data_IF_977457486676
#
_entry.id   IF_977457486676
#
_cell.length_a   1.000
_cell.length_b   1.000
_cell.length_c   1.000
_cell.angle_alpha   90.00
_cell.angle_beta   90.00
_cell.angle_gamma   90.00
#
_symmetry.space_group_name_H-M   'P 1'
#
loop_
_entity.id
_entity.type
_entity.pdbx_description
1 polymer ?
#
# COMPACT_ATOMS: atom_id res chain seq x y z
N UNK A 1 4.68 19.54 -2.24
CA UNK A 1 4.47 18.73 -0.59
C UNK A 1 5.41 18.98 0.68
N UNK A 2 6.28 18.90 -0.12
CA UNK A 2 7.93 18.92 0.78
C UNK A 2 8.89 20.25 0.28
N UNK A 3 8.18 21.23 0.72
CA UNK A 3 9.16 22.60 -0.26
C UNK A 3 10.08 22.71 0.98
N UNK A 4 9.87 22.47 2.13
CA UNK A 4 11.13 22.50 3.30
C UNK A 4 12.22 21.72 3.30
N UNK A 5 12.38 20.72 2.70
CA UNK A 5 13.04 19.16 2.58
C UNK A 5 13.34 18.75 3.80
N UNK A 6 11.76 18.54 4.05
CA UNK A 6 11.89 17.87 5.30
C UNK A 6 11.94 16.10 5.79
N UNK A 7 11.52 15.81 4.26
CA UNK A 7 11.50 14.23 4.02
C UNK A 7 10.31 13.81 4.56
N UNK A 8 9.03 14.26 4.85
CA UNK A 8 7.84 14.25 5.04
C UNK A 8 6.97 15.13 4.29
N UNK A 9 5.57 14.62 4.44
CA UNK A 9 4.61 15.44 3.72
C UNK A 9 3.90 15.89 4.33
N UNK A 10 3.68 17.60 4.96
CA UNK A 10 3.22 17.91 6.14
C UNK A 10 2.00 19.21 5.48
N UNK A 11 1.96 19.51 4.30
CA UNK A 11 1.38 20.57 3.21
C UNK A 11 0.25 19.53 3.05
N UNK A 12 -0.64 20.08 2.62
CA UNK A 12 -2.17 19.37 2.58
C UNK A 12 -2.09 18.87 1.15
N UNK A 13 -1.95 17.87 0.62
CA UNK A 13 -1.99 16.73 -0.83
C UNK A 13 -2.93 16.20 -0.82
N UNK A 14 -3.57 15.71 -2.10
CA UNK A 14 -3.97 15.54 -2.37
C UNK A 14 -4.03 13.67 -2.56
N UNK A 15 -4.84 13.36 -2.99
CA UNK A 15 -4.15 11.53 -2.95
C UNK A 15 -5.71 10.70 -3.78
N UNK A 16 -5.82 9.08 -3.85
CA UNK A 16 -6.26 8.36 -4.59
C UNK A 16 -8.01 8.46 -3.63
N UNK A 17 -8.44 9.06 -2.76
CA UNK A 17 -9.43 9.27 -1.57
C UNK A 17 -10.32 10.57 -2.28
N UNK A 18 -9.42 11.28 -3.24
CA UNK A 18 -9.70 12.56 -3.26
C UNK A 18 -10.46 13.79 -2.22
N UNK A 19 -9.35 13.53 -0.94
CA UNK A 19 -9.57 14.05 -0.22
C UNK A 19 -8.20 14.66 0.26
N UNK A 20 -7.77 15.84 0.41
CA UNK A 20 -6.41 16.20 0.92
C UNK A 20 -6.25 15.85 2.35
N UNK A 21 -5.45 15.46 2.68
CA UNK A 21 -4.94 14.88 3.92
C UNK A 21 -3.27 16.11 4.20
N UNK A 22 -4.10 16.30 5.79
CA UNK A 22 -3.20 17.52 6.32
C UNK A 22 -2.68 17.13 7.30
N UNK A 23 -1.27 17.05 7.21
CA UNK A 23 -0.45 16.79 8.05
C UNK A 23 0.45 15.90 7.52
N UNK A 24 1.30 15.35 8.58
CA UNK A 24 2.28 14.04 7.87
C UNK A 24 1.36 12.72 7.64
N UNK A 25 1.48 11.49 7.16
CA UNK A 25 0.40 10.74 7.04
C UNK A 25 1.80 9.45 6.69
N UNK A 26 1.33 8.10 6.72
CA UNK A 26 1.84 6.67 6.43
C UNK A 26 1.88 6.78 4.88
N UNK A 27 0.77 6.41 4.17
CA UNK A 27 0.63 6.73 2.71
C UNK A 27 1.24 7.07 2.09
N UNK A 28 0.95 8.59 2.23
CA UNK A 28 1.66 9.56 0.82
C UNK A 28 3.55 10.20 1.32
N UNK A 29 3.57 9.75 2.32
CA UNK A 29 4.76 9.92 3.08
C UNK A 29 5.88 8.30 2.65
N UNK A 30 5.21 7.28 2.88
CA UNK A 30 5.28 6.16 2.40
C UNK A 30 6.10 6.07 0.87
N UNK A 31 5.49 6.63 -0.21
CA UNK A 31 5.27 7.01 -1.67
C UNK A 31 6.81 7.62 -1.41
N UNK A 32 6.92 9.22 -1.44
CA UNK A 32 7.58 10.02 -1.15
C UNK A 32 8.83 9.09 -1.12
N UNK A 33 9.50 8.62 0.02
CA UNK A 33 10.51 8.16 0.53
C UNK A 33 10.76 6.78 -0.09
N UNK A 34 9.91 5.91 -0.90
CA UNK A 34 10.01 5.07 -2.12
C UNK A 34 10.58 5.66 -3.02
N UNK A 35 9.62 7.13 -3.82
CA UNK A 35 10.48 7.44 -5.10
C UNK A 35 11.47 8.20 -4.45
N UNK A 36 12.11 8.83 -3.64
CA UNK A 36 13.66 9.13 -3.08
C UNK A 36 14.43 7.98 -3.15
N UNK A 37 13.88 6.69 -2.65
CA UNK A 37 15.10 5.38 -2.57
C UNK A 37 15.24 5.16 -4.58
N UNK A 38 13.64 4.76 -5.08
CA UNK A 38 14.16 4.85 -6.58
C UNK A 38 15.02 5.61 -7.52
N UNK A 39 14.91 6.75 -6.79
CA UNK A 39 15.75 8.00 -7.64
C UNK A 39 17.45 8.28 -7.13
N UNK A 40 17.42 7.71 -5.65
CA UNK A 40 18.68 7.53 -5.60
C UNK A 40 19.81 6.11 -6.31
N UNK A 41 18.84 5.25 -6.62
CA UNK A 41 19.31 3.91 -7.18
C UNK A 41 19.30 4.20 -8.28
N UNK A 42 18.55 5.41 -9.72
CA UNK A 42 19.26 5.18 -10.47
C UNK A 42 20.09 6.32 -11.02
N UNK A 43 20.08 7.60 -10.16
CA UNK A 43 21.36 7.98 -10.16
C UNK A 43 22.53 7.79 -9.42
N UNK A 44 22.91 6.60 -8.86
CA UNK A 44 23.95 5.94 -8.17
C UNK A 44 24.38 4.94 -10.24
N UNK A 45 23.52 4.35 -10.93
CA UNK A 45 23.51 3.84 -11.92
C UNK A 45 24.34 4.59 -12.83
N UNK A 46 23.32 6.24 -12.80
CA UNK A 46 23.49 6.78 -14.06
C UNK A 46 24.98 7.88 -13.63
N UNK A 47 25.55 7.46 -11.99
CA UNK A 47 26.93 8.08 -11.77
C UNK A 47 26.58 9.76 -11.33
N UNK A 48 25.35 9.84 -11.15
CA UNK A 48 24.71 11.28 -10.68
C UNK A 48 24.85 11.45 -8.89
N UNK A 49 25.11 13.03 -8.70
CA UNK A 49 25.44 13.19 -7.17
C UNK A 49 23.92 12.69 -6.58
N UNK A 50 23.87 12.06 -5.69
CA UNK A 50 22.64 11.56 -4.88
C UNK A 50 22.69 11.79 -3.24
N UNK A 51 23.80 12.60 -2.81
CA UNK A 51 23.74 12.49 -1.55
C UNK A 51 22.75 13.60 -1.36
N UNK A 52 22.49 14.52 -1.27
CA UNK A 52 21.34 15.27 -0.79
C UNK A 52 20.16 14.77 -0.87
N UNK A 53 19.88 13.71 -1.66
CA UNK A 53 18.28 12.75 -1.51
C UNK A 53 18.63 11.83 -0.92
N UNK A 54 19.75 10.98 -0.31
CA UNK A 54 20.43 10.55 0.63
C UNK A 54 20.34 10.76 2.22
N UNK A 55 20.29 12.14 2.12
CA UNK A 55 20.19 12.58 3.52
C UNK A 55 18.39 13.06 3.76
N UNK A 56 18.17 13.85 2.37
CA UNK A 56 16.50 13.64 2.81
C UNK A 56 15.68 12.23 3.10
N UNK A 57 16.06 11.12 2.12
CA UNK A 57 15.73 10.22 2.62
C UNK A 57 15.68 9.68 3.87
N UNK A 58 16.93 9.58 4.85
CA UNK A 58 17.51 9.14 5.72
C UNK A 58 16.68 10.12 7.11
N UNK A 59 16.29 11.67 6.63
CA UNK A 59 15.50 12.48 7.50
C UNK A 59 14.24 11.84 7.56
N UNK A 60 13.42 11.39 6.45
CA UNK A 60 11.82 10.92 6.51
C UNK A 60 11.82 9.32 7.18
N UNK A 61 12.70 8.60 6.44
CA UNK A 61 12.44 7.32 7.35
C UNK A 61 12.70 7.64 8.91
N UNK A 62 13.57 8.34 9.39
CA UNK A 62 13.61 8.67 10.92
C UNK A 62 12.11 8.95 11.35
N UNK A 63 11.69 9.80 10.41
CA UNK A 63 10.15 10.64 10.93
C UNK A 63 9.43 9.86 10.88
N UNK A 64 8.90 8.70 10.05
CA UNK A 64 7.97 7.67 9.53
C UNK A 64 8.14 7.08 11.05
N UNK A 65 9.52 6.54 11.30
CA UNK A 65 9.51 5.48 12.13
C UNK A 65 9.28 5.47 13.51
N UNK A 66 9.86 7.46 14.17
CA UNK A 66 9.80 7.69 15.38
C UNK A 66 8.20 8.49 15.66
N UNK A 67 7.75 9.24 14.64
CA UNK A 67 6.83 10.27 14.83
C UNK A 67 5.34 10.03 14.48
N UNK A 68 5.45 9.33 13.00
CA UNK A 68 3.94 8.18 12.56
C UNK A 68 3.76 6.83 13.33
N UNK A 69 4.65 6.13 13.72
CA UNK A 69 4.70 4.85 14.16
C UNK A 69 4.30 4.58 15.42
N UNK A 70 2.67 4.64 16.04
CA UNK A 70 2.54 4.24 16.98
C UNK A 70 2.91 3.44 17.80
N UNK A 71 3.46 2.59 17.51
CA UNK A 71 3.77 1.27 18.47
C UNK A 71 3.37 0.13 17.56
N UNK A 72 2.67 0.10 17.11
CA UNK A 72 1.97 -1.19 16.48
C UNK A 72 1.70 -1.03 14.57
N UNK A 73 1.33 0.08 14.36
CA UNK A 73 0.83 0.59 12.99
C UNK A 73 1.55 1.63 12.63
N UNK A 74 1.30 2.26 11.26
CA UNK A 74 1.36 3.70 11.36
C UNK A 74 0.11 4.69 11.07
N UNK A 75 0.22 6.08 11.64
CA UNK A 75 -0.74 6.80 11.61
C UNK A 75 -0.79 8.10 10.60
N UNK A 76 -1.54 9.27 11.21
CA UNK A 76 -1.18 10.34 10.04
C UNK A 76 -1.71 10.90 11.57
N UNK A 77 -0.57 12.41 11.51
CA UNK A 77 -0.50 13.62 12.24
C UNK A 77 -1.41 14.08 11.57
N UNK A 78 -2.68 14.73 12.32
CA UNK A 78 -3.41 15.92 11.92
C UNK A 78 -2.62 17.38 12.11
N UNK A 79 -2.46 18.14 11.09
CA UNK A 79 -2.15 19.36 11.37
C UNK A 79 -2.57 20.49 10.48
N UNK A 80 -3.35 21.60 10.81
CA UNK A 80 -3.32 22.46 9.63
C UNK A 80 -2.81 23.75 10.39
N UNK A 81 -2.04 24.15 11.13
CA UNK A 81 -1.31 25.21 11.68
C UNK A 81 0.01 25.83 11.41
N UNK A 82 0.31 26.23 10.95
CA UNK A 82 1.94 26.60 10.91
C UNK A 82 2.24 25.82 9.55
N UNK A 83 1.68 25.62 8.62
CA UNK A 83 1.53 25.47 7.03
C UNK A 83 1.79 26.47 6.22
N UNK A 84 2.24 26.55 5.00
CA UNK A 84 2.17 27.68 3.67
C UNK A 84 0.55 27.33 3.70
N UNK A 85 0.35 26.44 3.29
CA UNK A 85 -1.44 27.03 2.97
C UNK A 85 -2.60 27.66 3.64
N UNK A 86 -3.13 27.84 3.29
CA UNK A 86 -4.55 28.63 3.65
C UNK A 86 -5.27 27.78 5.06
N UNK A 87 -5.89 28.55 6.21
CA UNK A 87 -6.25 27.38 6.95
C UNK A 87 -7.23 26.59 6.38
N UNK A 88 -7.50 25.56 6.43
CA UNK A 88 -9.11 24.47 5.85
C UNK A 88 -10.52 25.40 6.68
N UNK A 89 -10.33 26.20 7.49
CA UNK A 89 -11.32 26.81 8.01
C UNK A 89 -12.19 28.17 7.89
N UNK A 90 -10.86 28.53 6.95
CA UNK A 90 -11.07 30.28 6.26
C UNK A 90 -11.08 29.55 4.98
N UNK A 91 -11.45 28.31 4.10
CA UNK A 91 -11.64 28.40 2.87
C UNK A 91 -13.12 27.80 2.69
N UNK A 92 -13.76 28.25 2.04
CA UNK A 92 -14.90 28.13 1.67
C UNK A 92 -15.08 26.91 0.78
N UNK A 93 -16.18 25.98 1.52
CA UNK A 93 -16.57 24.27 1.06
C UNK A 93 -16.64 24.70 -0.55
N UNK A 94 -16.87 23.13 -1.08
CA UNK A 94 -17.74 22.98 -1.97
C UNK A 94 -19.07 23.57 -1.80
N UNK A 95 -19.83 24.38 -2.71
CA UNK A 95 -20.55 24.79 -2.57
C UNK A 95 -21.95 25.86 -1.85
N UNK A 96 -21.11 26.17 -1.05
CA UNK A 96 -21.04 27.40 0.11
C UNK A 96 -20.73 27.71 1.59
N UNK A 97 -21.03 28.21 2.49
CA UNK A 97 -20.30 28.64 4.06
C UNK A 97 -20.77 27.34 4.73
N UNK A 98 -19.76 27.35 5.54
CA UNK A 98 -20.21 25.92 6.70
C UNK A 98 -21.26 26.88 7.66
N UNK A 99 -22.15 26.49 8.08
CA UNK A 99 -23.09 26.22 9.18
C UNK A 99 -22.30 26.29 10.41
N UNK A 100 -22.69 27.65 11.77
CA UNK A 100 -22.13 27.57 12.79
C UNK A 100 -21.69 26.22 13.36
N UNK A 101 -22.22 25.31 13.15
CA UNK A 101 -22.19 23.83 14.17
C UNK A 101 -20.35 23.38 13.48
N UNK A 102 -20.69 23.51 11.91
CA UNK A 102 -19.70 22.98 11.41
C UNK A 102 -18.62 23.55 11.68
N UNK A 103 -18.39 24.84 11.78
CA UNK A 103 -17.14 25.82 12.08
C UNK A 103 -16.87 25.47 13.26
N UNK A 104 -17.56 25.33 14.09
CA UNK A 104 -17.00 25.09 15.42
C UNK A 104 -16.35 24.07 15.62
N UNK A 105 -16.86 23.21 15.00
CA UNK A 105 -16.44 21.41 14.84
C UNK A 105 -14.94 21.39 13.87
N UNK A 106 -15.11 21.96 12.84
CA UNK A 106 -13.61 22.17 12.37
C UNK A 106 -12.56 23.05 13.40
N UNK A 107 -12.71 24.23 14.26
CA UNK A 107 -11.91 24.49 14.63
C UNK A 107 -11.07 23.74 15.59
N UNK A 108 -12.22 22.75 16.35
CA UNK A 108 -12.01 22.01 17.45
C UNK A 108 -10.68 20.61 17.00
N UNK A 109 -11.71 19.74 15.86
CA UNK A 109 -11.29 18.66 15.68
C UNK A 109 -10.39 18.85 14.08
N UNK A 110 -10.05 20.01 13.59
CA UNK A 110 -9.34 20.51 12.28
C UNK A 110 -10.53 19.93 10.62
N UNK A 111 -9.47 19.84 9.90
CA UNK A 111 -9.54 19.22 8.74
C UNK A 111 -10.52 18.30 8.85
N UNK A 112 -11.79 17.96 8.00
CA UNK A 112 -12.60 16.90 7.67
C UNK A 112 -11.81 15.97 7.31
N UNK A 113 -12.82 14.46 7.13
CA UNK A 113 -12.22 13.54 6.44
C UNK A 113 -10.79 12.91 6.43
N UNK A 114 -9.94 13.44 7.81
CA UNK A 114 -8.80 12.99 7.93
C UNK A 114 -9.14 11.36 8.69
N UNK A 115 -8.03 10.91 8.55
CA UNK A 115 -7.99 9.21 9.44
C UNK A 115 -7.81 9.08 10.28
N UNK A 116 -6.57 10.56 10.45
CA UNK A 116 -5.54 10.23 12.46
C UNK A 116 -5.04 9.03 12.57
N UNK A 117 -5.32 8.43 13.84
CA UNK A 117 -5.02 7.50 14.50
C UNK A 117 -5.41 6.07 14.24
N UNK A 118 -6.24 6.56 13.01
CA UNK A 118 -6.90 4.92 12.24
C UNK A 118 -5.92 4.30 11.73
N UNK A 119 -6.01 3.06 11.96
CA UNK A 119 -5.31 1.92 10.74
C UNK A 119 -5.96 1.82 9.70
N UNK A 120 -5.16 2.66 8.48
CA UNK A 120 -5.68 2.49 7.06
C UNK A 120 -4.68 1.42 6.41
N UNK A 121 -5.65 0.88 5.46
CA UNK A 121 -5.35 -0.45 4.75
C UNK A 121 -3.82 -0.19 3.73
N UNK A 122 -4.04 0.88 3.53
CA UNK A 122 -3.07 1.26 2.31
C UNK A 122 -1.88 2.11 3.34
N UNK A 123 -1.90 2.32 4.32
CA UNK A 123 -1.51 3.21 5.06
C UNK A 123 0.32 3.85 4.77
N UNK A 124 1.00 2.37 4.23
CA UNK A 124 2.13 2.47 3.93
C UNK A 124 2.26 1.62 2.23
N UNK A 125 1.15 2.09 1.67
CA UNK A 125 1.09 1.54 0.41
C UNK A 125 2.57 1.58 -0.63
N UNK A 126 3.53 3.26 -0.27
CA UNK A 126 4.21 3.09 -1.14
C UNK A 126 5.74 2.47 -0.47
N UNK A 127 5.84 1.17 0.38
CA UNK A 127 6.41 0.08 0.87
C UNK A 127 6.41 -0.86 -0.10
N UNK A 128 4.80 -1.22 -0.39
CA UNK A 128 4.42 -2.64 -1.32
C UNK A 128 4.94 -1.67 -2.28
N UNK A 129 4.69 -0.45 -3.14
CA UNK A 129 5.48 -0.59 -4.71
C UNK A 129 6.79 -0.69 -4.40
N UNK A 130 7.65 0.12 -3.75
CA UNK A 130 8.89 -0.08 -3.58
C UNK A 130 9.37 -1.66 -3.33
N UNK A 131 8.99 -2.74 -2.50
CA UNK A 131 9.12 -4.02 -2.74
C UNK A 131 8.60 -4.66 -4.28
N UNK A 132 7.67 -4.37 -4.86
CA UNK A 132 7.26 -4.88 -5.84
C UNK A 132 7.97 -4.29 -7.66
N UNK A 133 8.67 -3.39 -7.00
CA UNK A 133 9.75 -2.23 -7.89
C UNK A 133 11.57 -3.13 -7.71
N UNK A 134 11.23 -3.83 -6.31
CA UNK A 134 12.88 -4.52 -6.19
C UNK A 134 13.49 -3.92 -5.36
N UNK A 135 13.11 -2.35 -4.85
CA UNK A 135 14.14 -2.06 -3.99
C UNK A 135 14.26 -2.69 -2.45
N UNK A 136 15.25 -2.66 -1.90
CA UNK A 136 15.59 -2.90 -0.91
C UNK A 136 14.44 -2.03 0.53
N UNK A 137 14.64 -2.81 2.05
CA UNK A 137 14.03 -2.38 2.69
C UNK A 137 14.08 -0.59 2.78
N UNK A 138 13.09 0.06 2.52
CA UNK A 138 13.16 1.72 2.69
C UNK A 138 12.50 1.52 4.03
N UNK A 139 11.66 1.56 4.55
CA UNK A 139 11.33 1.43 6.44
C UNK A 139 11.44 0.18 6.83
N UNK A 140 11.62 0.19 8.17
CA UNK A 140 12.26 -1.08 9.53
C UNK A 140 11.39 -2.25 9.04
N UNK A 141 11.78 -3.11 8.36
CA UNK A 141 10.81 -4.50 8.10
C UNK A 141 10.12 -4.51 8.99
N UNK A 142 10.27 -4.26 10.89
CA UNK A 142 9.48 -5.41 11.71
C UNK A 142 8.09 -4.10 11.77
N UNK A 143 8.33 -2.80 11.77
CA UNK A 143 7.38 -2.11 11.80
C UNK A 143 6.55 -2.18 10.68
N UNK A 144 6.97 -2.19 9.13
CA UNK A 144 5.97 -2.44 8.19
C UNK A 144 5.04 -3.53 8.06
N UNK A 145 6.15 -4.83 8.71
CA UNK A 145 5.45 -5.91 8.83
C UNK A 145 4.14 -5.80 10.02
N UNK A 146 4.56 -5.43 11.55
CA UNK A 146 3.59 -4.50 12.51
C UNK A 146 2.01 -3.90 11.54
N UNK A 147 2.52 -3.10 10.87
CA UNK A 147 1.36 -2.37 10.50
C UNK A 147 0.52 -3.53 9.58
N UNK A 148 1.02 -4.14 8.77
CA UNK A 148 0.14 -5.23 7.63
C UNK A 148 -0.91 -5.73 8.85
N UNK A 149 -0.17 -6.87 9.90
CA UNK A 149 -0.50 -7.99 11.13
C UNK A 149 -1.80 -7.05 11.64
N UNK A 150 -1.57 -5.72 11.74
CA UNK A 150 -2.62 -4.91 12.62
C UNK A 150 -3.78 -4.63 11.49
N UNK A 151 -3.40 -4.32 10.30
CA UNK A 151 -4.12 -4.08 9.05
C UNK A 151 -5.21 -5.47 9.16
N UNK A 152 -4.57 -6.24 9.15
CA UNK A 152 -5.46 -7.81 8.60
C UNK A 152 -6.07 -8.45 10.09
N UNK A 153 -5.64 -7.70 11.67
CA UNK A 153 -6.27 -8.08 12.54
C UNK A 153 -7.43 -7.01 12.90
N UNK A 154 -7.29 -5.96 11.77
CA UNK A 154 -8.50 -4.88 12.76
C UNK A 154 -9.73 -4.56 11.62
N UNK A 155 -8.94 -4.81 10.11
CA UNK A 155 -10.20 -4.35 9.17
C UNK A 155 -10.93 -5.81 8.63
N UNK A 156 -9.96 -6.51 8.74
CA UNK A 156 -10.42 -7.92 8.04
C UNK A 156 -11.80 -8.07 8.84
N UNK A 157 -13.16 -7.70 7.83
CA UNK A 157 -14.21 -8.43 8.76
C UNK A 157 -14.46 -10.08 7.82
N UNK A 158 -15.67 -11.13 8.57
CA UNK A 158 -15.86 -12.70 7.76
C UNK A 158 -17.07 -12.15 7.13
N UNK A 159 -17.42 -11.21 7.65
CA UNK A 159 -19.20 -10.87 7.37
C UNK A 159 -19.27 -9.18 7.50
N UNK A 160 -20.51 -8.76 7.45
CA UNK A 160 -20.56 -7.55 7.39
C UNK A 160 -21.90 -7.44 6.92
N UNK A 161 -22.37 -8.11 7.77
CA UNK A 161 -23.98 -8.41 8.34
C UNK A 161 -24.57 -7.08 9.07
N UNK A 162 -23.43 -6.70 10.28
CA UNK A 162 -23.78 -5.87 11.30
C UNK A 162 -23.10 -4.05 10.82
N UNK A 163 -21.97 -4.08 9.58
CA UNK A 163 -21.35 -3.05 9.00
C UNK A 163 -22.62 -2.45 8.33
N UNK A 164 -22.54 -1.17 8.04
CA UNK A 164 -23.29 -0.13 8.31
C UNK A 164 -21.92 1.16 7.38
N UNK A 165 -22.72 1.83 6.34
CA UNK A 165 -21.75 2.80 5.39
C UNK A 165 -23.00 3.91 4.90
N UNK A 166 -23.21 4.86 5.92
CA UNK A 166 -24.70 5.85 5.78
C UNK A 166 -24.02 6.40 4.68
N UNK A 167 -23.43 6.68 4.52
CA UNK A 167 -22.28 7.73 3.68
C UNK A 167 -22.28 7.49 2.54
N UNK A 168 -21.78 6.47 1.97
CA UNK A 168 -21.18 5.92 0.51
C UNK A 168 -21.82 4.77 0.38
N UNK A 169 -21.64 3.98 -1.16
CA UNK A 169 -22.39 2.86 -1.55
C UNK A 169 -21.07 1.87 -1.25
N UNK A 170 -21.86 0.76 -0.99
CA UNK A 170 -20.75 -0.56 -0.21
C UNK A 170 -20.29 -1.19 -1.49
N UNK A 171 -19.17 -2.04 -1.40
CA UNK A 171 -18.90 -2.80 -2.48
C UNK A 171 -18.91 -4.52 -2.06
N UNK A 172 -19.17 -4.78 -0.75
CA UNK A 172 -19.55 -5.52 0.05
C UNK A 172 -20.44 -5.52 1.33
N UNK A 173 -21.27 -6.12 1.25
CA UNK A 173 -22.46 -6.09 2.26
C UNK A 173 -23.06 -7.20 2.67
N UNK A 174 -23.72 -7.44 3.81
CA UNK A 174 -24.56 -8.54 4.71
C UNK A 174 -23.39 -9.72 4.81
N UNK A 175 -23.31 -10.84 4.12
CA UNK A 175 -22.39 -12.27 4.36
C UNK A 175 -21.47 -11.87 3.81
N UNK A 176 -20.83 -10.93 2.76
CA UNK A 176 -19.53 -10.78 2.65
C UNK A 176 -18.90 -10.50 3.50
N UNK A 177 -17.53 -11.16 3.30
CA UNK A 177 -16.36 -10.68 3.81
C UNK A 177 -15.78 -9.81 3.27
N UNK A 178 -14.51 -9.38 3.80
CA UNK A 178 -13.52 -7.94 3.43
C UNK A 178 -12.54 -7.20 4.08
N UNK A 179 -11.86 -6.38 3.49
CA UNK A 179 -10.67 -5.66 4.46
C UNK A 179 -11.51 -4.48 3.91
N UNK A 180 -11.79 -3.66 5.18
CA UNK A 180 -11.97 -2.00 5.35
C UNK A 180 -11.02 -1.66 5.25
N UNK A 181 -11.36 -0.43 4.50
CA UNK A 181 -10.27 0.97 4.68
C UNK A 181 -9.26 1.52 5.16
N UNK A 182 -10.50 1.95 6.75
CA UNK A 182 -9.82 2.07 7.90
C UNK A 182 -10.91 1.48 9.06
N UNK A 183 -10.08 1.35 10.50
CA UNK A 183 -10.72 1.45 11.40
C UNK A 183 -10.42 2.26 12.61
N UNK A 184 -10.75 2.73 13.94
CA UNK A 184 -10.43 3.03 14.74
C UNK A 184 -10.39 2.22 16.15
N UNK A 185 -9.25 1.31 16.25
CA UNK A 185 -9.04 0.16 17.30
C UNK A 185 -9.04 0.52 18.68
N UNK A 186 -7.69 2.36 18.11
CA UNK A 186 -7.29 2.66 19.55
C UNK A 186 -8.49 4.11 19.88
N UNK A 187 -9.29 4.23 19.24
CA UNK A 187 -10.20 4.86 19.52
C UNK A 187 -9.48 6.61 18.61
N UNK A 188 -9.80 7.54 18.46
CA UNK A 188 -9.77 8.67 17.94
C UNK A 188 -10.18 9.37 16.34
N UNK A 189 -11.23 8.54 16.42
CA UNK A 189 -12.31 8.93 15.02
C UNK A 189 -12.78 10.04 15.32
N UNK A 190 -12.55 11.32 14.38
CA UNK A 190 -13.39 12.18 14.03
C UNK A 190 -14.60 12.15 13.68
N UNK A 191 -15.39 13.21 14.51
CA UNK A 191 -16.86 13.37 14.18
C UNK A 191 -17.02 13.59 12.60
N UNK A 192 -16.38 14.53 11.82
CA UNK A 192 -16.21 14.18 10.43
C UNK A 192 -15.21 13.17 9.83
N UNK A 193 -15.37 12.07 9.67
CA UNK A 193 -14.38 10.48 9.43
C UNK A 193 -13.87 10.56 8.09
N UNK A 194 -12.90 10.15 7.77
CA UNK A 194 -12.49 9.43 6.47
C UNK A 194 -13.63 8.81 5.42
N UNK A 195 -14.20 9.56 5.00
CA UNK A 195 -15.67 8.96 4.39
C UNK A 195 -15.50 7.41 3.48
N UNK A 196 -14.12 7.28 3.12
CA UNK A 196 -13.80 5.89 2.74
C UNK A 196 -13.97 5.00 3.64
N UNK A 197 -13.70 5.32 4.89
CA UNK A 197 -13.44 3.81 6.07
C UNK A 197 -14.09 2.79 5.76
N UNK A 198 -15.22 2.94 5.94
CA UNK A 198 -16.62 1.83 5.82
C UNK A 198 -16.47 1.01 4.61
N UNK A 199 -15.54 1.34 3.45
CA UNK A 199 -15.44 0.97 2.40
C UNK A 199 -14.39 -0.72 2.29
N UNK A 200 -14.77 -1.14 1.06
CA UNK A 200 -14.12 -2.70 0.50
C UNK A 200 -13.36 -2.41 -0.57
N UNK A 201 -12.45 -2.20 -1.27
CA UNK A 201 -11.98 -1.50 -2.74
C UNK A 201 -11.08 -3.24 -2.54
N UNK A 202 -11.53 -4.07 -3.98
CA UNK A 202 -10.83 -5.41 -4.50
C UNK A 202 -8.79 -5.14 -4.30
N UNK A 203 -8.76 -3.94 -5.34
CA UNK A 203 -7.48 -3.16 -5.17
C UNK A 203 -6.41 -3.28 -3.86
N UNK A 204 -7.37 -2.72 -3.21
CA UNK A 204 -6.42 -2.19 -1.81
C UNK A 204 -6.50 -3.85 -0.96
N UNK A 205 -7.11 -4.69 -0.86
CA UNK A 205 -7.18 -6.05 -0.06
C UNK A 205 -6.23 -6.83 -1.16
N UNK A 206 -5.86 -6.63 -2.69
CA UNK A 206 -4.86 -7.47 -2.68
C UNK A 206 -3.21 -6.93 -2.65
N UNK A 207 -3.48 -5.69 -2.84
CA UNK A 207 -2.68 -5.15 -2.26
C UNK A 207 -1.70 -5.40 -0.68
N UNK A 208 -2.82 -4.92 -0.14
CA UNK A 208 -1.81 -5.37 1.59
C UNK A 208 -1.92 -7.05 1.29
N UNK A 209 -2.63 -7.78 1.02
CA UNK A 209 -2.83 -9.71 0.97
C UNK A 209 -1.35 -9.97 0.06
N UNK A 210 -0.82 -8.77 -0.70
CA UNK A 210 0.55 -9.24 -1.35
C UNK A 210 1.83 -8.69 -0.61
N UNK A 211 1.44 -7.82 0.02
CA UNK A 211 2.63 -7.42 1.17
C UNK A 211 2.50 -8.21 1.96
N UNK A 212 1.66 -8.89 2.75
CA UNK A 212 1.90 -9.68 3.85
C UNK A 212 2.44 -10.84 3.34
N UNK A 213 1.99 -11.78 2.16
CA UNK A 213 3.13 -12.25 1.33
C UNK A 213 4.09 -12.25 1.36
N UNK A 214 4.73 -11.14 0.97
CA UNK A 214 6.22 -10.28 0.72
C UNK A 214 6.85 -10.49 1.90
N UNK A 215 5.98 -9.86 3.50
CA UNK A 215 6.56 -10.08 4.76
C UNK A 215 6.64 -11.41 5.17
N UNK A 216 6.09 -12.76 4.41
CA UNK A 216 6.00 -13.90 5.36
C UNK A 216 4.94 -14.19 6.03
N UNK A 217 4.13 -13.17 5.97
CA UNK A 217 2.91 -13.38 6.23
C UNK A 217 1.69 -14.31 5.62
N UNK A 218 1.93 -15.08 4.87
CA UNK A 218 0.96 -15.98 4.04
C UNK A 218 -0.21 -16.48 4.30
N UNK A 219 -0.56 -16.85 5.52
CA UNK A 219 -1.80 -17.25 5.31
C UNK A 219 -2.74 -15.73 5.98
N UNK A 220 -2.04 -14.94 6.47
CA UNK A 220 -3.19 -13.54 6.77
C UNK A 220 -3.14 -12.68 5.19
N UNK A 221 -2.38 -13.11 4.64
CA UNK A 221 -2.22 -12.25 3.10
C UNK A 221 -3.60 -13.77 2.27
N UNK A 222 -3.43 -14.83 2.21
CA UNK A 222 -4.42 -15.61 1.62
C UNK A 222 -6.18 -15.39 2.49
N UNK A 223 -6.04 -15.03 3.85
CA UNK A 223 -7.18 -15.01 4.17
C UNK A 223 -8.04 -13.66 3.49
N UNK A 224 -7.42 -12.24 3.43
CA UNK A 224 -7.92 -11.06 3.14
C UNK A 224 -8.37 -11.90 1.23
N UNK A 225 -7.44 -12.63 0.31
CA UNK A 225 -7.96 -13.33 -0.45
C UNK A 225 -8.85 -14.08 -0.61
N UNK A 226 -9.42 -14.51 0.61
CA UNK A 226 -10.60 -15.74 0.13
C UNK A 226 -11.80 -14.83 0.53
N UNK A 227 -11.64 -13.81 1.44
CA UNK A 227 -13.13 -13.02 1.61
C UNK A 227 -12.86 -12.17 -0.02
N UNK A 228 -11.80 -11.99 -0.31
CA UNK A 228 -12.23 -11.51 -1.87
C UNK A 228 -12.88 -12.03 -2.80
N UNK A 229 -12.14 -13.57 -3.08
CA UNK A 229 -12.76 -14.35 -3.84
C UNK A 229 -13.87 -14.98 -3.66
N UNK A 230 -14.25 -14.84 -2.49
CA UNK A 230 -15.72 -15.88 -2.17
C UNK A 230 -17.18 -14.55 -2.70
N UNK A 231 -16.89 -13.26 -2.35
CA UNK A 231 -17.58 -12.31 -3.28
C UNK A 231 -18.21 -12.39 -4.61
N UNK A 232 -16.79 -12.69 -5.27
CA UNK A 232 -16.84 -12.56 -6.73
C UNK A 232 -16.17 -14.70 -7.59
N UNK A 233 -17.16 -15.42 -6.91
CA UNK A 233 -17.28 -16.90 -7.11
C UNK A 233 -18.18 -17.44 -7.99
N UNK A 234 -18.88 -16.18 -8.77
CA UNK A 234 -19.88 -16.84 -9.96
C UNK A 234 -21.32 -16.84 -9.43
N UNK A 235 -21.65 -17.13 -8.10
CA UNK A 235 -22.75 -17.48 -7.29
C UNK A 235 -23.60 -15.92 -7.46
N UNK A 236 -23.37 -15.08 -6.94
CA UNK A 236 -23.55 -13.39 -6.97
C UNK A 236 -23.09 -12.60 -7.67
N UNK A 237 -21.92 -12.83 -8.06
CA UNK A 237 -20.97 -11.46 -8.81
C UNK A 237 -19.95 -12.17 -9.94
N UNK A 238 -19.97 -11.97 -11.04
CA UNK A 238 -18.91 -12.62 -12.09
C UNK A 238 -17.93 -12.35 -11.49
N UNK A 239 -16.89 -13.56 -11.71
CA UNK A 239 -15.79 -13.72 -11.33
C UNK A 239 -14.72 -12.91 -11.95
N UNK A 240 -14.97 -12.94 -13.41
CA UNK A 240 -14.19 -11.91 -14.15
C UNK A 240 -14.60 -10.22 -13.75
N UNK A 241 -15.06 -9.85 -13.11
CA UNK A 241 -15.59 -8.19 -13.10
C UNK A 241 -15.87 -8.30 -11.99
N UNK A 242 -14.83 -7.61 -10.91
CA UNK A 242 -14.46 -7.28 -9.56
C UNK A 242 -14.79 -5.54 -9.61
N UNK A 243 -16.22 -5.15 -8.89
CA UNK A 243 -16.75 -3.72 -9.12
C UNK A 243 -15.97 -3.35 -8.30
N UNK A 244 -14.98 -1.94 -8.18
CA UNK A 244 -14.68 -0.69 -7.19
C UNK A 244 -14.63 0.68 -8.39
N UNK A 245 -15.83 1.31 -7.43
CA UNK A 245 -16.02 2.56 -8.33
C UNK A 245 -16.29 2.50 -9.66
N UNK A 246 -17.16 1.06 -10.35
CA UNK A 246 -17.28 0.72 -12.09
C UNK A 246 -16.42 -0.74 -12.53
N UNK A 247 -16.86 -0.78 -13.13
CA UNK A 247 -16.17 -2.46 -13.52
C UNK A 247 -14.72 -2.11 -14.86
N UNK A 248 -14.28 -0.70 -14.90
CA UNK A 248 -13.05 -0.16 -15.49
C UNK A 248 -12.29 0.48 -14.93
N UNK A 249 -12.28 0.41 -13.54
CA UNK A 249 -11.17 0.96 -12.43
C UNK A 249 -9.73 0.32 -12.29
N UNK A 250 -10.00 -1.29 -12.64
CA UNK A 250 -8.46 -2.47 -12.99
C UNK A 250 -8.02 -1.90 -11.32
N UNK A 251 -7.88 -1.58 -10.05
CA UNK A 251 -7.26 -1.75 -9.31
C UNK A 251 -6.97 -3.38 -8.75
N UNK A 252 -7.75 -3.60 -9.02
CA UNK A 252 -7.94 -5.60 -9.03
C UNK A 252 -6.57 -6.19 -9.61
N UNK A 253 -6.38 -5.59 -10.44
CA UNK A 253 -4.68 -5.92 -11.05
C UNK A 253 -3.26 -5.96 -10.28
N UNK A 254 -3.47 -5.27 -9.01
CA UNK A 254 -2.56 -5.57 -7.71
C UNK A 254 -2.54 -6.90 -7.27
N UNK A 255 -3.70 -7.91 -7.76
CA UNK A 255 -3.67 -9.60 -7.25
C UNK A 255 -2.53 -9.75 -8.21
N UNK A 256 -1.36 -8.99 -9.48
CA UNK A 256 -0.79 -9.88 -9.72
C UNK A 256 0.65 -9.71 -8.94
N UNK A 257 0.99 -9.00 -7.94
CA UNK A 257 1.52 -9.02 -6.61
C UNK A 257 1.47 -9.88 -5.62
N UNK A 258 0.70 -10.87 -5.84
CA UNK A 258 0.51 -12.29 -5.17
C UNK A 258 1.65 -12.79 -5.75
N UNK A 259 1.97 -13.27 -7.00
CA UNK A 259 2.45 -13.99 -7.49
C UNK A 259 4.35 -13.89 -7.01
N UNK A 260 4.52 -12.48 -7.14
CA UNK A 260 5.62 -12.27 -6.45
C UNK A 260 5.85 -12.46 -4.85
N UNK A 261 4.41 -11.80 -4.20
CA UNK A 261 4.62 -12.17 -2.75
C UNK A 261 5.06 -13.62 -2.38
N UNK A 262 4.44 -14.48 -3.06
CA UNK A 262 4.50 -15.75 -3.14
C UNK A 262 5.72 -16.75 -3.16
N UNK A 263 6.34 -16.03 -4.20
CA UNK A 263 7.60 -16.99 -5.04
C UNK A 263 8.93 -16.06 -4.53
N UNK A 264 8.52 -14.39 -4.48
CA UNK A 264 10.16 -14.29 -4.35
C UNK A 264 10.47 -13.72 -5.88
N UNK A 265 10.03 -14.21 -7.35
CA UNK A 265 10.15 -14.00 -8.48
C UNK A 265 10.27 -12.60 -8.83
N UNK A 266 11.81 -12.36 -9.30
CA UNK A 266 11.77 -10.98 -9.78
C UNK A 266 12.84 -10.90 -10.70
N UNK A 267 12.98 -10.43 -11.90
CA UNK A 267 13.98 -9.94 -13.13
C UNK A 267 14.26 -9.30 -12.92
N UNK A 268 15.95 -8.62 -13.17
CA UNK A 268 17.10 -7.34 -13.23
C UNK A 268 17.21 -7.69 -14.27
N UNK A 269 16.64 -6.64 -15.16
CA UNK A 269 17.38 -6.46 -16.63
C UNK A 269 18.66 -5.97 -16.27
N UNK A 270 19.24 -5.04 -16.00
CA UNK A 270 20.09 -4.49 -15.54
C UNK A 270 21.61 -5.47 -15.73
N UNK A 271 21.28 -6.20 -14.29
CA UNK A 271 22.54 -7.02 -14.03
C UNK A 271 21.90 -8.38 -14.44
N UNK A 272 20.70 -9.14 -15.01
CA UNK A 272 20.34 -10.29 -15.49
C UNK A 272 20.18 -11.29 -14.02
N UNK A 273 19.80 -10.40 -13.29
CA UNK A 273 19.96 -11.44 -12.07
C UNK A 273 18.44 -12.02 -11.85
N UNK A 274 17.74 -13.06 -12.06
CA UNK A 274 16.58 -13.41 -11.72
C UNK A 274 16.62 -14.20 -10.11
N UNK A 275 15.60 -13.16 -9.12
CA UNK A 275 15.65 -13.67 -7.85
C UNK A 275 14.59 -14.15 -7.44
N UNK A 276 14.66 -15.44 -6.36
CA UNK A 276 13.70 -16.02 -5.79
C UNK A 276 13.97 -16.28 -4.28
N UNK A 277 12.62 -15.87 -3.92
CA UNK A 277 12.36 -16.15 -2.30
C UNK A 277 11.11 -16.83 -2.36
N UNK A 278 10.92 -17.82 -2.34
CA UNK A 278 9.77 -18.46 -2.33
C UNK A 278 9.18 -18.72 -0.72
N UNK A 279 7.97 -18.36 -0.37
CA UNK A 279 7.34 -18.27 0.74
C UNK A 279 6.33 -19.79 0.82
N UNK A 280 6.47 -20.54 -0.06
CA UNK A 280 5.49 -21.80 -0.42
C UNK A 280 6.37 -22.93 -0.75
N UNK A 281 7.26 -23.18 -0.59
CA UNK A 281 8.60 -24.35 -1.16
C UNK A 281 8.40 -24.41 -2.52
N UNK A 282 8.25 -25.67 -3.14
CA UNK A 282 8.43 -25.84 -4.90
C UNK A 282 7.32 -25.15 -5.56
N UNK A 283 7.41 -24.29 -6.29
CA UNK A 283 6.11 -23.55 -7.20
C UNK A 283 6.65 -23.67 -9.00
N UNK A 284 5.56 -23.10 -9.48
CA UNK A 284 5.59 -23.31 -10.80
C UNK A 284 5.01 -21.81 -11.37
N UNK A 285 5.74 -20.94 -11.49
CA UNK A 285 4.89 -19.66 -11.87
C UNK A 285 5.20 -19.36 -13.08
N UNK A 286 4.52 -17.95 -13.72
CA UNK A 286 4.49 -17.23 -15.02
C UNK A 286 5.89 -16.15 -14.56
N UNK A 287 6.38 -15.95 -16.15
CA UNK A 287 7.38 -15.02 -15.75
C UNK A 287 7.18 -14.08 -17.50
N UNK A 288 6.94 -13.06 -17.14
CA UNK A 288 7.36 -11.68 -18.32
C UNK A 288 8.17 -11.05 -18.62
N UNK A 289 9.08 -10.44 -19.51
CA UNK A 289 10.26 -9.75 -18.96
C UNK A 289 9.86 -8.52 -20.59
N UNK A 290 10.42 -7.95 -21.00
CA UNK A 290 10.01 -7.07 -22.36
C UNK A 290 10.73 -7.63 -23.64
N UNK A 291 11.43 -9.03 -23.60
CA UNK A 291 12.15 -9.74 -24.72
C UNK A 291 11.26 -11.03 -24.56
N UNK A 292 10.70 -11.50 -23.59
CA UNK A 292 10.33 -12.80 -23.73
C UNK A 292 9.14 -13.28 -22.84
N UNK A 293 8.96 -14.56 -22.89
CA UNK A 293 8.07 -15.06 -21.56
C UNK A 293 8.06 -16.14 -21.41
N UNK A 294 7.70 -16.98 -20.24
CA UNK A 294 7.26 -18.15 -20.07
C UNK A 294 7.37 -18.63 -18.50
N UNK A 295 8.02 -19.71 -17.84
CA UNK A 295 7.57 -19.97 -16.59
C UNK A 295 9.16 -20.63 -15.74
N UNK A 296 8.96 -19.60 -14.88
CA UNK A 296 10.00 -20.03 -13.78
C UNK A 296 9.85 -21.41 -12.76
N UNK A 297 10.35 -21.79 -11.97
CA UNK A 297 9.92 -22.97 -11.17
C UNK A 297 10.95 -22.81 -9.65
N UNK A 298 10.49 -22.97 -9.10
CA UNK A 298 11.80 -23.75 -7.30
C UNK A 298 11.40 -25.24 -7.60
N UNK A 299 11.84 -26.05 -7.59
CA UNK A 299 11.78 -27.52 -7.84
C UNK A 299 13.14 -28.33 -7.20
N UNK A 300 13.08 -28.75 -5.88
CA UNK A 300 13.20 -29.62 -5.21
C UNK A 300 15.27 -28.66 -4.88
N UNK A 301 15.50 -27.58 -4.32
CA UNK A 301 16.24 -26.42 -4.09
C UNK A 301 16.56 -26.36 -5.18
N UNK A 302 16.51 -26.28 -6.99
CA UNK A 302 17.01 -25.37 -8.04
C UNK A 302 15.92 -24.68 -8.65
N UNK A 303 16.70 -23.64 -9.15
CA UNK A 303 15.68 -22.46 -10.24
C UNK A 303 15.50 -23.38 -11.77
N UNK A 304 14.09 -23.35 -12.35
CA UNK A 304 14.37 -24.17 -13.98
C UNK A 304 13.28 -22.85 -14.30
N UNK A 305 14.37 -22.66 -15.26
CA UNK A 305 13.88 -21.27 -16.30
C UNK A 305 12.86 -21.71 -17.11
N UNK A 306 11.93 -21.81 -18.21
CA UNK A 306 11.84 -22.31 -19.43
C UNK A 306 10.90 -21.02 -20.18
N UNK A 307 11.75 -20.85 -21.11
CA UNK A 307 11.48 -20.06 -22.02
C UNK A 307 10.29 -20.58 -23.33
N UNK A 308 9.08 -19.61 -23.37
CA UNK A 308 8.06 -20.44 -24.28
C UNK A 308 8.28 -19.00 -25.78
N UNK A 309 8.54 -18.07 -25.31
CA UNK A 309 8.78 -16.78 -26.30
C UNK A 309 9.44 -16.06 -25.99
N UNK A 310 10.28 -15.59 -27.16
CA UNK A 310 11.21 -14.53 -27.15
C UNK A 310 12.57 -15.13 -26.38
N UNK A 311 13.67 -14.24 -25.31
CA UNK A 311 14.50 -14.65 -24.56
C UNK A 311 14.77 -14.05 -23.79
N UNK A 312 14.89 -14.70 -22.55
CA UNK A 312 15.25 -14.47 -20.90
C UNK A 312 16.29 -14.70 -20.29
N UNK A 313 17.41 -13.40 -20.71
CA UNK A 313 19.57 -13.75 -20.45
C UNK A 313 19.40 -13.59 -19.09
N UNK A 314 19.08 -14.75 -18.52
CA UNK A 314 19.47 -14.76 -16.69
C UNK A 314 21.43 -15.20 -16.68
N UNK A 315 21.58 -14.26 -16.25
CA UNK A 315 23.24 -14.43 -15.96
C UNK A 315 23.70 -15.57 -14.73
N UNK A 316 22.89 -15.08 -13.58
CA UNK A 316 22.73 -15.54 -12.10
C UNK A 316 21.33 -15.88 -11.82
N UNK A 317 21.50 -16.49 -10.57
CA UNK A 317 20.11 -17.09 -9.79
C UNK A 317 20.68 -16.47 -8.21
N UNK A 318 19.77 -15.31 -8.24
CA UNK A 318 19.70 -15.14 -6.20
C UNK A 318 18.66 -15.52 -5.26
N UNK A 319 18.98 -16.61 -4.95
CA UNK A 319 18.19 -17.45 -3.94
C UNK A 319 18.23 -17.03 -2.34
N UNK A 320 17.05 -16.55 -2.02
CA UNK A 320 17.08 -16.02 -0.64
C UNK A 320 18.43 -15.27 -0.14
N UNK A 321 18.77 -14.44 -1.00
CA UNK A 321 19.82 -13.86 -0.59
C UNK A 321 21.58 -14.47 -0.99
N UNK A 322 21.16 -15.77 -1.64
CA UNK A 322 22.41 -16.92 -2.16
C UNK A 322 22.34 -16.62 -3.76
N UNK A 323 23.77 -16.55 -3.96
CA UNK A 323 23.81 -16.35 -5.90
C UNK A 323 23.85 -18.38 -5.99
N UNK A 324 23.04 -18.74 -7.32
CA UNK A 324 23.26 -20.02 -7.20
C UNK A 324 23.55 -20.68 -8.70
N UNK A 325 24.16 -21.34 -9.20
CA UNK A 325 24.80 -20.87 -10.69
C UNK A 325 23.73 -22.52 -10.92
#
# INVERSE_FOLDING_TARGET
>A
MDPLHKGYLEEPHHNTYDIEFWGPDGMCTSFYLGALTAFIEMGKELKQPVKEYTALLSKGKKYMETALFDGEYFIQKIQWEGLQAPNPVDVMSFGGSYSEEALKLLKEEGPKYQYGTGCLSDGILGMWMASVCGLDEVLDNEKVRSHLVAVHKYNLKHDLIDHFNPQRPVYACGKDGGLLLCTWPKGGMLSLPFVYSNEVWTGIEYQVASHLMMKGEVEKGLDIVRECRERYDGRVRNPFNEIECGHWYARAMASYGMLQGLTGVRYDAVDKTMYINSKIGDFKSFISTDTGFGTIEWKAGKPVLNVVYGNIDVKRYNVSGKIVD
#
